data_IF_249842442724
#
_entry.id   IF_249842442724
#
_cell.length_a   1.000
_cell.length_b   1.000
_cell.length_c   1.000
_cell.angle_alpha   90.00
_cell.angle_beta   90.00
_cell.angle_gamma   90.00
#
_symmetry.space_group_name_H-M   'P 1'
#
loop_
_entity.id
_entity.type
_entity.pdbx_description
1 polymer ?
#
# COMPACT_ATOMS: atom_id res chain seq x y z
N UNK A 1 -3.46 12.92 79.17
CA UNK A 1 -4.56 12.31 78.22
C UNK A 1 -5.79 12.24 78.89
N UNK A 2 -5.57 10.80 80.44
CA UNK A 2 -6.86 10.72 80.68
C UNK A 2 -7.76 11.74 81.70
N UNK A 3 -7.44 12.04 81.70
CA UNK A 3 -7.86 13.70 82.35
C UNK A 3 -8.39 14.86 81.51
N UNK A 4 -8.42 14.68 80.21
CA UNK A 4 -8.57 15.74 79.57
C UNK A 4 -10.01 15.53 78.77
N UNK A 5 -10.21 14.41 78.16
CA UNK A 5 -11.34 13.38 77.76
C UNK A 5 -12.29 13.54 78.98
N UNK A 6 -12.03 13.56 79.66
CA UNK A 6 -13.51 13.63 80.97
C UNK A 6 -13.79 14.90 80.71
N UNK A 7 -12.98 15.36 81.13
CA UNK A 7 -13.27 17.53 81.16
C UNK A 7 -13.89 17.79 80.38
N UNK A 8 -13.90 17.24 78.94
CA UNK A 8 -15.09 17.82 77.61
C UNK A 8 -15.97 17.06 77.18
N UNK A 9 -16.18 15.80 77.80
CA UNK A 9 -17.16 15.00 76.89
C UNK A 9 -18.39 14.39 78.34
N UNK A 10 -18.00 14.76 80.19
CA UNK A 10 -18.54 14.36 80.87
C UNK A 10 -18.11 13.18 81.66
N UNK A 11 -18.29 12.84 82.70
CA UNK A 11 -18.23 11.49 83.47
C UNK A 11 -19.01 10.53 82.65
N UNK A 12 -20.69 10.45 82.52
CA UNK A 12 -21.34 9.49 82.32
C UNK A 12 -21.50 9.12 80.73
N UNK A 13 -21.12 10.56 79.64
CA UNK A 13 -20.49 9.96 78.13
C UNK A 13 -19.86 9.20 78.30
N UNK A 14 -18.44 9.43 78.92
CA UNK A 14 -17.42 8.43 78.74
C UNK A 14 -17.41 7.04 79.45
N UNK A 15 -18.50 6.70 80.48
CA UNK A 15 -19.29 5.52 80.53
C UNK A 15 -20.01 4.73 79.86
N UNK A 16 -20.71 5.50 78.99
CA UNK A 16 -21.70 4.72 77.81
C UNK A 16 -20.50 4.54 76.62
N UNK A 17 -19.65 5.48 76.74
CA UNK A 17 -18.98 4.96 75.26
C UNK A 17 -17.64 4.04 75.96
N UNK A 18 -17.48 3.73 77.04
CA UNK A 18 -16.76 2.73 77.41
C UNK A 18 -17.81 1.54 77.28
N UNK A 19 -18.72 1.50 77.84
CA UNK A 19 -19.53 0.52 77.50
C UNK A 19 -19.85 -0.30 75.84
N UNK A 20 -20.35 0.90 75.57
CA UNK A 20 -20.00 0.44 73.78
C UNK A 20 -18.96 -0.28 73.02
N UNK A 21 -18.05 0.28 73.92
CA UNK A 21 -16.74 -0.64 73.45
C UNK A 21 -15.53 0.46 72.64
N UNK A 22 -16.28 1.89 72.59
CA UNK A 22 -15.70 2.87 71.50
C UNK A 22 -14.50 3.59 72.02
N UNK A 23 -14.41 3.39 73.77
CA UNK A 23 -13.29 4.03 73.78
C UNK A 23 -12.80 2.75 74.45
N UNK A 24 -11.60 2.01 74.49
CA UNK A 24 -11.11 0.92 75.08
C UNK A 24 -10.17 1.17 76.27
N UNK A 25 -9.45 0.77 76.83
CA UNK A 25 -8.49 1.05 77.55
C UNK A 25 -6.94 1.13 76.79
N UNK A 26 -6.15 2.18 77.63
CA UNK A 26 -4.92 2.53 76.88
C UNK A 26 -4.09 1.22 76.82
N UNK A 27 -3.27 0.52 75.88
CA UNK A 27 -2.41 -0.47 75.92
C UNK A 27 -3.82 -1.58 75.30
N UNK A 28 -4.69 -2.36 75.14
CA UNK A 28 -5.52 -3.17 74.49
C UNK A 28 -5.04 -3.15 73.41
N UNK A 29 -5.42 -2.11 72.55
CA UNK A 29 -4.95 -2.61 71.15
C UNK A 29 -3.34 -2.93 70.94
N UNK A 30 -2.62 -2.74 71.89
CA UNK A 30 -1.45 -3.05 71.76
C UNK A 30 -1.18 -4.54 72.23
N UNK A 31 -1.93 -4.89 73.28
CA UNK A 31 -2.04 -6.37 73.40
C UNK A 31 -2.77 -6.85 72.51
N UNK A 32 -3.19 -6.73 71.81
CA UNK A 32 -3.95 -7.32 70.73
C UNK A 32 -3.35 -7.25 69.66
N UNK A 33 -1.81 -6.25 69.33
CA UNK A 33 -1.52 -6.44 67.68
C UNK A 33 -0.20 -7.43 68.18
N UNK A 34 -0.13 -7.50 69.26
CA UNK A 34 1.62 -8.36 69.86
C UNK A 34 0.85 -9.51 69.92
N UNK A 35 -0.77 -10.26 69.94
CA UNK A 35 -1.47 -11.49 69.71
C UNK A 35 -1.44 -11.88 68.08
N UNK A 36 -0.75 -11.03 67.55
CA UNK A 36 -1.18 -10.86 65.60
C UNK A 36 0.79 -11.88 65.52
N UNK A 37 0.67 -12.90 65.52
CA UNK A 37 1.82 -13.67 64.72
C UNK A 37 2.76 -13.43 64.23
N UNK A 38 3.90 -12.87 63.75
CA UNK A 38 4.66 -12.29 63.32
C UNK A 38 4.54 -12.65 61.66
N UNK A 39 4.20 -11.74 60.77
CA UNK A 39 4.46 -12.34 59.18
C UNK A 39 5.72 -13.01 59.30
N UNK A 40 5.15 -14.46 58.70
CA UNK A 40 6.57 -15.46 58.61
C UNK A 40 6.96 -14.83 57.25
N UNK A 41 8.13 -14.18 57.69
CA UNK A 41 8.60 -14.30 56.13
C UNK A 41 8.94 -15.40 55.24
N UNK A 42 8.23 -15.62 54.11
CA UNK A 42 8.09 -16.67 52.66
C UNK A 42 9.50 -16.78 52.69
N UNK A 43 10.16 -16.02 52.37
CA UNK A 43 11.47 -16.32 52.05
C UNK A 43 12.55 -16.10 53.15
N UNK A 44 13.39 -17.00 53.16
CA UNK A 44 14.77 -17.14 54.09
C UNK A 44 15.83 -17.14 53.17
N UNK A 45 16.75 -16.05 53.44
CA UNK A 45 17.75 -15.91 52.40
C UNK A 45 19.33 -17.06 52.26
N UNK A 46 19.19 -17.48 53.42
CA UNK A 46 20.14 -19.16 54.19
C UNK A 46 19.69 -20.11 53.31
N UNK A 47 18.63 -20.64 53.45
CA UNK A 47 17.66 -21.80 53.16
C UNK A 47 17.06 -21.92 51.93
N UNK A 48 17.10 -20.45 51.39
CA UNK A 48 15.74 -20.42 50.48
C UNK A 48 14.49 -21.03 50.69
N UNK A 49 13.46 -20.65 49.60
CA UNK A 49 11.81 -20.82 50.18
C UNK A 49 11.38 -21.97 49.99
N UNK A 50 11.38 -22.53 51.28
CA UNK A 50 11.18 -24.26 51.66
C UNK A 50 9.59 -24.10 51.03
N UNK A 51 8.43 -23.33 51.29
CA UNK A 51 7.39 -23.60 51.12
C UNK A 51 6.68 -23.10 49.97
N UNK A 52 7.32 -22.52 49.35
CA UNK A 52 6.87 -21.98 47.55
C UNK A 52 7.51 -23.01 46.92
N UNK A 53 7.06 -23.93 47.06
CA UNK A 53 7.20 -25.32 45.90
C UNK A 53 6.36 -25.08 44.49
N UNK A 54 6.54 -23.93 43.79
CA UNK A 54 5.55 -24.26 42.83
C UNK A 54 5.92 -25.17 41.59
N UNK A 55 4.52 -26.07 41.33
CA UNK A 55 4.79 -27.30 40.39
C UNK A 55 5.83 -26.71 39.32
N UNK A 56 6.47 -27.43 38.59
CA UNK A 56 7.35 -27.38 37.58
C UNK A 56 6.32 -26.71 36.25
N UNK A 57 5.32 -27.52 35.71
CA UNK A 57 4.25 -26.78 35.10
C UNK A 57 3.27 -25.41 35.31
N UNK A 58 3.03 -25.02 36.81
CA UNK A 58 3.01 -23.75 36.55
C UNK A 58 4.01 -22.89 36.48
N UNK A 59 5.18 -22.54 36.87
CA UNK A 59 6.44 -22.04 36.77
C UNK A 59 6.45 -21.83 35.22
N UNK A 60 6.56 -23.11 34.24
CA UNK A 60 6.63 -23.06 32.87
C UNK A 60 5.65 -22.19 32.05
N UNK A 61 4.17 -22.58 32.84
CA UNK A 61 3.09 -21.73 32.30
C UNK A 61 3.00 -19.83 32.63
N UNK A 62 3.93 -19.98 33.59
CA UNK A 62 4.27 -18.59 34.33
C UNK A 62 5.43 -17.85 33.19
N UNK A 63 6.66 -18.68 32.88
CA UNK A 63 7.56 -18.52 31.98
C UNK A 63 7.02 -18.26 31.01
N UNK A 64 6.56 -19.23 30.15
CA UNK A 64 5.57 -18.90 28.46
C UNK A 64 4.70 -17.96 28.61
N UNK A 65 3.61 -17.73 29.62
CA UNK A 65 2.95 -16.50 28.88
C UNK A 65 2.92 -15.04 29.67
N UNK A 66 4.31 -15.09 30.17
CA UNK A 66 5.28 -13.42 30.14
C UNK A 66 6.27 -13.65 28.94
N UNK A 67 6.94 -14.79 28.70
CA UNK A 67 8.15 -14.61 27.86
C UNK A 67 7.57 -14.71 25.77
N UNK A 68 6.67 -15.45 26.10
CA UNK A 68 5.70 -16.41 24.80
C UNK A 68 5.33 -14.50 23.81
N UNK A 69 4.53 -13.63 24.47
CA UNK A 69 3.77 -12.26 23.72
C UNK A 69 5.07 -11.60 23.28
N UNK A 70 6.55 -10.99 24.23
CA UNK A 70 7.61 -10.90 23.52
C UNK A 70 8.08 -11.28 22.39
N UNK A 71 8.10 -12.83 22.53
CA UNK A 71 8.84 -13.48 21.41
C UNK A 71 8.49 -13.23 20.14
N UNK A 72 6.65 -13.66 20.06
CA UNK A 72 6.07 -13.09 19.14
C UNK A 72 6.28 -11.44 18.72
N UNK A 73 5.98 -10.96 19.22
CA UNK A 73 6.19 -9.08 18.93
C UNK A 73 7.36 -9.35 18.61
N UNK A 74 8.71 -9.89 18.89
CA UNK A 74 9.90 -9.50 18.69
C UNK A 74 9.92 -9.90 17.18
N UNK A 75 9.55 -11.39 16.32
CA UNK A 75 9.41 -12.03 15.91
C UNK A 75 8.72 -11.28 14.25
N UNK A 76 7.15 -10.79 14.97
CA UNK A 76 6.60 -10.05 14.03
C UNK A 76 7.30 -8.70 13.19
N UNK A 77 8.21 -7.80 14.43
CA UNK A 77 8.84 -7.12 13.75
C UNK A 77 9.97 -7.31 12.95
N UNK A 78 10.65 -7.89 13.02
CA UNK A 78 12.10 -8.59 12.77
C UNK A 78 11.52 -8.96 11.07
N UNK A 79 9.85 -9.88 11.06
CA UNK A 79 9.20 -9.95 9.78
C UNK A 79 8.70 -9.15 8.89
N UNK A 80 8.39 -8.04 9.42
CA UNK A 80 7.88 -6.85 8.92
C UNK A 80 9.12 -5.40 8.24
N UNK A 81 10.57 -5.97 9.27
CA UNK A 81 12.11 -4.96 8.92
C UNK A 81 12.21 -5.99 7.63
N UNK A 82 12.40 -7.27 7.65
CA UNK A 82 12.66 -8.02 6.42
C UNK A 82 11.40 -7.50 5.04
N UNK A 83 10.70 -7.28 5.50
CA UNK A 83 9.88 -6.79 4.35
C UNK A 83 9.92 -5.77 4.01
N UNK A 84 9.88 -4.74 4.47
CA UNK A 84 10.19 -3.46 4.18
C UNK A 84 11.56 -3.27 3.43
N UNK A 85 12.67 -4.00 4.26
CA UNK A 85 14.06 -3.83 3.22
C UNK A 85 13.57 -4.57 1.77
N UNK A 86 12.87 -5.44 1.94
CA UNK A 86 13.17 -6.24 0.42
C UNK A 86 12.26 -5.11 -0.50
N UNK A 87 10.87 -4.41 -0.39
CA UNK A 87 10.15 -3.54 -0.47
C UNK A 87 10.80 -2.65 -1.46
N UNK A 88 11.74 -1.65 -0.45
CA UNK A 88 12.88 -1.07 -0.73
C UNK A 88 13.77 -0.95 -1.59
N UNK A 89 14.23 -2.23 -1.58
CA UNK A 89 15.37 -2.51 -2.86
C UNK A 89 14.36 -2.72 -4.22
N UNK A 90 13.30 -3.75 -4.39
CA UNK A 90 12.50 -3.60 -5.19
C UNK A 90 12.27 -2.36 -5.83
N UNK A 91 12.19 -1.64 -4.59
CA UNK A 91 11.95 0.20 -5.39
C UNK A 91 13.20 0.73 -6.13
N UNK A 92 14.54 0.81 -5.21
CA UNK A 92 15.73 1.59 -5.86
C UNK A 92 15.96 0.31 -7.28
N UNK A 93 15.52 -0.67 -7.14
CA UNK A 93 16.16 -1.27 -8.73
C UNK A 93 15.71 -0.73 -9.56
N UNK A 94 13.97 -0.60 -9.77
CA UNK A 94 13.07 -0.57 -10.31
C UNK A 94 13.16 1.17 -10.74
N UNK A 95 13.80 1.83 -9.47
CA UNK A 95 13.98 3.31 -10.17
C UNK A 95 15.01 3.15 -11.05
N UNK A 96 15.88 2.92 -10.46
CA UNK A 96 17.30 2.57 -11.53
C UNK A 96 16.97 1.91 -13.08
N UNK A 97 16.44 1.20 -13.15
CA UNK A 97 16.18 0.63 -14.52
C UNK A 97 15.41 1.74 -15.24
N UNK A 98 14.53 2.42 -14.63
CA UNK A 98 13.58 3.59 -15.44
C UNK A 98 14.28 4.96 -15.66
N UNK A 99 15.47 5.13 -14.71
CA UNK A 99 16.57 6.20 -15.00
C UNK A 99 17.44 5.72 -16.04
N UNK A 100 17.95 4.57 -16.14
CA UNK A 100 18.39 4.29 -17.16
C UNK A 100 17.86 3.93 -18.56
N UNK A 101 16.25 4.00 -18.86
CA UNK A 101 15.67 3.20 -20.16
C UNK A 101 15.09 4.44 -20.29
N UNK A 102 14.44 5.05 -19.72
CA UNK A 102 14.07 6.53 -19.86
C UNK A 102 14.26 7.64 -20.52
N UNK A 103 15.75 8.19 -20.48
CA UNK A 103 16.55 9.20 -21.46
C UNK A 103 16.70 8.21 -22.94
N UNK A 104 17.20 6.92 -23.04
CA UNK A 104 16.70 6.59 -24.15
C UNK A 104 15.81 6.52 -25.26
N UNK A 105 14.45 5.93 -24.36
CA UNK A 105 13.04 6.32 -24.70
C UNK A 105 12.65 7.88 -25.11
N UNK A 106 12.93 8.58 -24.28
CA UNK A 106 12.99 10.43 -24.75
C UNK A 106 14.17 10.07 -26.21
N UNK A 107 15.31 10.28 -26.39
CA UNK A 107 16.09 10.48 -27.42
C UNK A 107 15.49 9.41 -28.84
N UNK A 108 14.89 7.76 -28.66
CA UNK A 108 14.46 7.69 -29.49
C UNK A 108 13.25 8.65 -30.08
N UNK A 109 12.64 8.85 -29.35
CA UNK A 109 10.75 9.93 -29.19
C UNK A 109 11.41 11.18 -29.86
N UNK A 110 12.27 11.33 -30.10
CA UNK A 110 13.30 12.65 -30.20
C UNK A 110 13.44 12.71 -31.50
N UNK A 111 14.19 11.43 -32.10
CA UNK A 111 14.93 11.16 -33.41
C UNK A 111 13.56 10.68 -34.00
N UNK A 112 12.34 10.07 -33.49
CA UNK A 112 11.15 9.97 -34.21
C UNK A 112 10.35 11.17 -35.05
N UNK A 113 10.12 12.05 -33.68
CA UNK A 113 9.40 13.33 -34.29
C UNK A 113 10.33 14.02 -34.82
N UNK A 114 11.96 14.17 -35.27
CA UNK A 114 12.59 14.90 -36.58
C UNK A 114 12.63 13.79 -37.68
N UNK A 115 12.50 12.60 -37.49
CA UNK A 115 12.39 11.07 -39.41
C UNK A 115 11.06 11.42 -39.73
N UNK A 116 10.21 11.32 -38.89
CA UNK A 116 8.49 11.43 -39.36
C UNK A 116 7.96 12.27 -40.22
N UNK A 117 8.51 13.80 -40.02
CA UNK A 117 7.87 14.35 -40.92
C UNK A 117 8.80 14.61 -42.38
N UNK A 118 10.11 14.02 -42.42
CA UNK A 118 10.59 13.79 -43.41
C UNK A 118 10.34 12.25 -44.60
N UNK A 119 9.78 11.77 -43.79
CA UNK A 119 9.21 10.86 -44.14
C UNK A 119 7.96 11.11 -44.95
N UNK A 120 7.26 11.46 -44.18
CA UNK A 120 5.76 11.86 -44.52
C UNK A 120 6.01 12.86 -46.00
N UNK A 121 6.60 13.56 -45.77
CA UNK A 121 7.58 14.77 -46.82
C UNK A 121 7.74 13.90 -47.88
N UNK A 122 8.70 13.28 -48.25
CA UNK A 122 9.40 12.08 -48.87
C UNK A 122 8.23 11.34 -49.63
N UNK A 123 7.19 10.77 -48.94
CA UNK A 123 5.90 9.83 -49.55
C UNK A 123 5.05 10.76 -50.05
N UNK A 124 4.19 12.05 -49.64
CA UNK A 124 3.89 13.32 -50.77
C UNK A 124 4.41 13.41 -51.40
N UNK A 125 5.52 13.70 -51.33
CA UNK A 125 6.26 14.00 -53.02
C UNK A 125 6.42 12.96 -54.04
N UNK A 126 6.16 11.37 -53.18
CA UNK A 126 5.77 10.15 -54.57
C UNK A 126 4.63 10.03 -54.82
N UNK A 127 3.83 10.09 -53.92
CA UNK A 127 2.22 10.26 -53.98
C UNK A 127 2.14 11.38 -55.42
N UNK A 128 2.40 12.48 -55.23
CA UNK A 128 2.35 13.38 -56.76
C UNK A 128 2.74 13.17 -57.25
N UNK A 129 4.58 12.61 -57.67
CA UNK A 129 4.66 12.06 -58.94
C UNK A 129 3.88 11.29 -59.11
N UNK A 130 2.95 10.06 -58.50
CA UNK A 130 2.34 9.07 -58.86
C UNK A 130 0.98 10.07 -59.79
N UNK A 131 0.78 10.36 -59.22
CA UNK A 131 -0.23 10.95 -59.56
C UNK A 131 -0.38 11.98 -61.03
N UNK A 132 0.32 13.18 -61.12
CA UNK A 132 1.40 13.31 -62.45
C UNK A 132 1.35 12.26 -63.43
N UNK A 133 1.60 10.91 -63.10
CA UNK A 133 1.81 10.04 -64.19
C UNK A 133 0.64 9.06 -64.45
N UNK A 134 -0.39 9.46 -63.40
CA UNK A 134 -1.89 8.77 -63.95
C UNK A 134 -2.64 9.76 -64.80
N UNK A 135 -2.08 10.77 -64.27
CA UNK A 135 -3.29 11.62 -65.14
C UNK A 135 -2.54 11.91 -66.78
N UNK A 136 -0.94 11.81 -66.70
CA UNK A 136 -0.66 11.45 -68.06
C UNK A 136 -1.27 10.24 -68.74
N UNK A 137 -1.39 8.97 -67.98
CA UNK A 137 -1.56 7.62 -68.74
C UNK A 137 -3.35 8.16 -69.05
N UNK A 138 -4.40 8.88 -68.01
CA UNK A 138 -5.54 8.85 -68.53
C UNK A 138 -5.72 9.92 -69.77
N UNK A 139 -4.47 10.65 -69.95
CA UNK A 139 -4.96 11.66 -71.17
C UNK A 139 -4.58 10.58 -72.24
N UNK A 140 -3.51 9.91 -71.83
CA UNK A 140 -2.94 9.11 -73.64
C UNK A 140 -3.86 7.86 -73.62
N UNK A 141 -4.96 7.54 -72.71
CA UNK A 141 -5.81 6.70 -73.18
C UNK A 141 -7.07 7.38 -73.74
N UNK A 142 -7.77 8.52 -73.28
CA UNK A 142 -8.60 8.98 -73.97
C UNK A 142 -8.04 9.78 -75.37
N UNK A 143 -6.83 9.57 -75.53
CA UNK A 143 -6.18 10.15 -77.09
C UNK A 143 -6.61 8.97 -77.57
N UNK A 144 -6.06 7.81 -77.20
CA UNK A 144 -6.66 6.24 -77.78
C UNK A 144 -7.95 6.20 -78.10
N UNK A 145 -8.53 6.32 -77.13
CA UNK A 145 -10.21 5.79 -77.41
C UNK A 145 -10.64 7.06 -78.46
N UNK A 146 -10.34 8.58 -78.68
CA UNK A 146 -10.37 9.23 -79.77
C UNK A 146 -10.15 8.51 -81.00
N UNK A 147 -8.84 7.87 -81.13
CA UNK A 147 -8.11 7.42 -82.57
C UNK A 147 -9.36 6.17 -83.07
N UNK A 148 -9.59 5.49 -81.40
CA UNK A 148 -10.22 4.12 -82.22
C UNK A 148 -11.64 4.22 -82.75
N UNK A 149 -12.13 5.33 -82.17
CA UNK A 149 -13.29 6.08 -82.63
C UNK A 149 -13.54 6.42 -84.41
N UNK A 150 -12.72 7.30 -84.50
CA UNK A 150 -12.15 7.53 -85.98
C UNK A 150 -11.84 6.38 -86.73
N UNK A 151 -11.42 6.10 -86.20
CA UNK A 151 -11.17 4.26 -87.16
C UNK A 151 -12.33 3.25 -87.41
N UNK A 152 -13.15 3.56 -86.16
CA UNK A 152 -14.33 2.52 -86.04
C UNK A 152 -15.15 3.57 -87.34
N UNK A 153 -15.35 4.67 -87.33
CA UNK A 153 -15.95 5.75 -88.45
C UNK A 153 -15.42 5.27 -89.88
N UNK A 154 -14.41 5.22 -90.33
CA UNK A 154 -13.60 4.73 -91.49
C UNK A 154 -14.21 3.41 -91.62
N UNK A 155 -13.76 2.33 -90.72
CA UNK A 155 -14.10 0.65 -91.36
C UNK A 155 -15.55 0.68 -91.34
N UNK A 156 -16.42 1.36 -90.89
CA UNK A 156 -17.69 1.18 -90.62
C UNK A 156 -19.00 2.52 -91.19
N UNK A 157 -17.98 3.45 -92.23
CA UNK A 157 -18.71 4.43 -92.67
C UNK A 157 -19.88 4.48 -92.35
N UNK A 158 -20.67 5.66 -91.53
CA UNK A 158 -22.19 6.23 -91.51
C UNK A 158 -22.33 5.65 -92.83
N UNK A 159 -24.00 4.94 -93.11
CA UNK A 159 -24.64 4.55 -94.42
C UNK A 159 -24.92 6.38 -94.71
N UNK A 160 -24.32 6.82 -95.77
CA UNK A 160 -25.13 7.84 -96.41
C UNK A 160 -26.37 7.38 -97.17
N UNK A 161 -27.76 7.12 -96.50
CA UNK A 161 -28.75 7.30 -97.22
C UNK A 161 -28.60 8.79 -97.94
N UNK A 162 -28.12 8.99 -98.95
CA UNK A 162 -28.20 9.85 -100.04
C UNK A 162 -30.42 9.40 -100.37
N UNK A 163 -30.73 10.18 -99.81
CA UNK A 163 -32.15 10.04 -99.95
C UNK A 163 -32.26 11.28 -101.68
N UNK A 164 -31.66 10.32 -101.96
CA UNK A 164 -31.60 11.40 -103.92
C UNK A 164 -33.72 10.73 -104.33
N UNK A 165 -34.17 11.32 -103.99
CA UNK A 165 -35.80 11.26 -104.38
C UNK A 165 -35.99 11.53 -105.85
N UNK A 166 -35.63 10.60 -106.61
CA UNK A 166 -36.59 10.42 -108.15
C UNK A 166 -38.00 10.75 -107.32
N UNK A 167 -37.68 12.30 -107.70
CA UNK A 167 -39.36 12.76 -108.46
C UNK A 167 -39.46 14.40 -108.50
#
# INVERSE_FOLDING_TARGET
>A
MGNEIVKTLGKDTVKKLKQMGVLTNKGEFEKQVDQIPLIKRLWDPETGNKELVLPKGTLYELFCSYCLPFLFYKQIILVNRDLLMKHTDMVTTKLETIQLSMPKSVDTMRKLQIEMPKQLQLTMNSVETLKKRVEIIKENINKLEQFNEKLLKIINPPSTTSSLSLM
#
